data_IF_988931217221
#
_entry.id   IF_988931217221
#
_cell.length_a   1.000
_cell.length_b   1.000
_cell.length_c   1.000
_cell.angle_alpha   90.00
_cell.angle_beta   90.00
_cell.angle_gamma   90.00
#
_symmetry.space_group_name_H-M   'P 1'
#
loop_
_entity.id
_entity.type
_entity.pdbx_description
1 polymer ?
#
# COMPACT_ATOMS: atom_id res chain seq x y z
N UNK A 1 -7.90 -13.79 -5.22
CA UNK A 1 -7.69 -12.46 -4.68
C UNK A 1 -6.67 -12.28 -3.50
N UNK A 2 -5.82 -12.04 -3.41
CA UNK A 2 -4.97 -12.05 -2.06
C UNK A 2 -4.49 -10.32 -1.53
N UNK A 3 -5.01 -9.69 -0.42
CA UNK A 3 -5.46 -8.43 -0.24
C UNK A 3 -3.37 -8.17 0.47
N UNK A 4 -2.81 -7.61 0.08
CA UNK A 4 -1.54 -7.26 0.61
C UNK A 4 -1.42 -5.26 0.58
N UNK A 5 0.02 -5.42 1.10
CA UNK A 5 0.11 -3.85 1.55
C UNK A 5 0.98 -3.14 0.10
N UNK A 6 1.32 -3.97 -0.25
CA UNK A 6 2.12 -3.52 -1.87
C UNK A 6 1.69 -4.16 -2.77
N UNK A 7 1.10 -3.63 -3.74
CA UNK A 7 1.28 -4.21 -5.14
C UNK A 7 2.08 -4.61 -5.98
N UNK A 8 2.49 -5.63 -6.96
CA UNK A 8 3.90 -5.99 -7.98
C UNK A 8 3.52 -6.98 -8.95
N UNK A 9 3.79 -6.27 -10.02
CA UNK A 9 3.20 -7.51 -10.86
C UNK A 9 4.08 -8.99 -11.26
N UNK A 10 3.62 -9.91 -11.18
CA UNK A 10 4.53 -11.43 -11.13
C UNK A 10 4.98 -11.66 -12.94
N UNK A 11 3.84 -11.10 -13.58
CA UNK A 11 3.75 -11.86 -15.00
C UNK A 11 3.71 -10.54 -15.86
N UNK A 12 3.61 -11.04 -17.17
CA UNK A 12 3.39 -9.95 -18.75
C UNK A 12 2.17 -9.89 -18.32
N UNK A 13 1.34 -10.70 -18.17
CA UNK A 13 -0.21 -10.35 -18.30
C UNK A 13 -0.83 -9.69 -16.94
N UNK A 14 -0.36 -9.54 -16.20
CA UNK A 14 -0.72 -9.25 -14.62
C UNK A 14 -0.76 -7.36 -14.82
N UNK A 15 -1.98 -7.14 -15.38
CA UNK A 15 -2.43 -5.41 -15.00
C UNK A 15 -2.78 -4.94 -13.83
N UNK A 16 -2.10 -3.40 -14.16
CA UNK A 16 -2.42 -2.35 -12.37
C UNK A 16 -3.57 -1.77 -13.09
N UNK A 17 -4.59 -1.93 -12.20
CA UNK A 17 -5.79 -0.82 -12.14
C UNK A 17 -6.38 -0.47 -10.93
N UNK A 18 -6.51 1.28 -11.10
CA UNK A 18 -6.90 1.85 -9.88
C UNK A 18 -8.52 1.38 -9.97
N UNK A 19 -9.06 0.93 -9.02
CA UNK A 19 -10.56 1.39 -8.43
C UNK A 19 -11.30 1.60 -7.27
N UNK A 20 -11.94 2.37 -6.65
CA UNK A 20 -12.80 3.15 -5.91
C UNK A 20 -11.28 2.98 -4.28
N UNK A 21 -10.84 4.15 -5.29
CA UNK A 21 -9.09 4.49 -4.50
C UNK A 21 -8.44 3.10 -3.72
N UNK A 22 -8.48 2.16 -4.53
CA UNK A 22 -7.64 0.89 -4.20
C UNK A 22 -6.66 0.44 -5.91
N UNK A 23 -5.66 -0.42 -5.22
CA UNK A 23 -4.98 -0.54 -6.60
C UNK A 23 -4.82 -2.06 -6.47
N UNK A 24 -5.70 -2.63 -7.47
CA UNK A 24 -5.85 -3.89 -7.84
C UNK A 24 -5.08 -4.83 -8.78
N UNK A 25 -4.38 -5.95 -8.81
CA UNK A 25 -3.94 -6.44 -9.66
C UNK A 25 -4.45 -7.58 -10.57
N UNK A 26 -4.78 -7.35 -11.77
CA UNK A 26 -5.60 -8.23 -12.26
C UNK A 26 -4.71 -9.27 -13.09
N UNK A 27 -5.43 -10.40 -13.60
CA UNK A 27 -3.97 -11.11 -14.57
C UNK A 27 -5.16 -12.28 -15.24
N UNK A 28 -4.93 -12.26 -16.42
CA UNK A 28 -5.83 -12.91 -17.41
C UNK A 28 -5.39 -14.28 -17.64
N UNK A 29 -4.11 -14.59 -17.38
CA UNK A 29 -3.44 -15.98 -17.52
C UNK A 29 -3.35 -16.42 -16.21
N UNK A 30 -3.08 -16.50 -14.86
CA UNK A 30 -2.94 -16.82 -13.51
C UNK A 30 -4.28 -16.22 -12.44
N UNK A 31 -5.19 -16.80 -12.09
CA UNK A 31 -5.60 -16.43 -10.93
C UNK A 31 -4.79 -16.39 -9.58
N UNK A 32 -3.96 -16.77 -9.51
CA UNK A 32 -2.97 -16.79 -8.34
C UNK A 32 -3.01 -15.39 -7.94
N UNK A 33 -2.38 -14.52 -9.58
CA UNK A 33 -1.54 -13.13 -9.76
C UNK A 33 -2.67 -12.06 -9.01
N UNK A 34 -3.79 -12.07 -8.77
CA UNK A 34 -4.72 -11.52 -8.29
C UNK A 34 -4.74 -10.85 -7.34
N UNK A 35 -4.64 -9.92 -6.92
CA UNK A 35 -4.14 -8.80 -5.90
C UNK A 35 -4.80 -7.59 -5.21
N UNK A 36 -4.73 -7.07 -4.57
CA UNK A 36 -5.52 -6.06 -3.82
C UNK A 36 -4.89 -5.30 -3.09
N UNK A 37 -4.35 -3.57 -3.31
CA UNK A 37 -3.53 -2.99 -2.46
C UNK A 37 -4.51 -3.04 -1.50
N UNK A 38 -4.07 -2.75 0.11
CA UNK A 38 -4.59 -2.01 1.12
C UNK A 38 -4.71 -0.74 0.36
N UNK A 39 -5.68 -0.15 1.07
CA UNK A 39 -6.03 1.50 1.24
C UNK A 39 -4.69 2.01 2.08
N UNK A 40 -3.41 2.35 0.94
CA UNK A 40 -3.09 3.32 1.84
C UNK A 40 -3.70 5.00 2.03
N UNK A 41 -4.35 5.15 3.31
CA UNK A 41 -4.87 5.65 3.11
C UNK A 41 -3.46 6.85 3.12
N UNK A 42 -3.28 7.49 2.27
CA UNK A 42 -2.49 8.74 2.26
C UNK A 42 -1.51 9.21 2.99
N UNK A 43 -0.84 8.92 3.85
CA UNK A 43 -0.41 9.42 4.95
C UNK A 43 0.63 10.97 4.90
N UNK A 44 -0.84 11.68 4.48
CA UNK A 44 -0.57 13.27 5.13
C UNK A 44 -1.25 12.99 6.69
N UNK A 45 -1.13 12.54 7.44
CA UNK A 45 0.36 13.30 8.50
C UNK A 45 0.96 12.46 9.34
N UNK A 46 1.98 11.75 9.40
CA UNK A 46 2.53 11.00 10.25
C UNK A 46 4.41 11.22 10.27
N UNK A 47 4.48 12.19 10.25
CA UNK A 47 5.98 13.04 10.47
C UNK A 47 5.36 12.67 12.09
N UNK A 48 5.85 12.01 12.66
CA UNK A 48 7.17 11.39 13.07
C UNK A 48 8.49 12.43 13.77
N UNK A 49 8.02 13.51 14.04
CA UNK A 49 8.98 14.43 15.28
C UNK A 49 7.97 14.67 16.28
N UNK A 50 8.00 13.77 17.46
CA UNK A 50 8.02 14.34 18.83
C UNK A 50 8.78 15.18 19.43
N UNK A 51 9.03 16.28 19.33
CA UNK A 51 9.69 17.04 20.59
C UNK A 51 9.61 17.29 21.67
N UNK A 52 9.26 15.72 22.55
CA UNK A 52 9.64 15.86 24.04
C UNK A 52 10.98 16.33 24.35
N UNK A 53 11.10 17.40 24.45
CA UNK A 53 12.42 18.22 24.98
C UNK A 53 12.63 17.69 26.27
N UNK A 54 14.06 17.40 26.27
CA UNK A 54 14.00 17.33 27.87
C UNK A 54 14.13 18.41 28.69
N UNK A 55 13.54 18.39 29.88
CA UNK A 55 13.04 19.17 30.63
C UNK A 55 14.01 18.55 31.73
N UNK A 56 15.59 18.87 32.00
CA UNK A 56 16.32 18.87 33.09
C UNK A 56 17.02 20.36 33.33
N UNK A 57 16.77 21.30 33.92
CA UNK A 57 16.53 22.04 34.80
C UNK A 57 15.80 22.51 35.83
N UNK A 58 15.87 22.27 37.14
CA UNK A 58 16.94 21.95 38.65
C UNK A 58 16.79 21.11 39.59
#
# INVERSE_FOLDING_TARGET
>A
MKVRSAVKRFCEGCSVVRRKGRLYVICSKDPKHKQVSEEVLSSKEKCLTSPLAPSSTE
#
